data_IF_548969696611
#
_entry.id   IF_548969696611
#
_cell.length_a   1.000
_cell.length_b   1.000
_cell.length_c   1.000
_cell.angle_alpha   90.00
_cell.angle_beta   90.00
_cell.angle_gamma   90.00
#
_symmetry.space_group_name_H-M   'P 1'
#
loop_
_entity.id
_entity.type
_entity.pdbx_description
1 polymer ?
#
# COMPACT_ATOMS: atom_id res chain seq x y z
N UNK A 1 -53.69 -62.08 1.10
CA UNK A 1 -53.60 -60.30 0.66
C UNK A 1 -52.45 -60.65 0.73
N UNK A 2 -51.53 -60.11 -0.22
CA UNK A 2 -49.96 -59.57 0.30
C UNK A 2 -49.46 -57.74 -0.13
N UNK A 3 -49.74 -56.95 1.32
CA UNK A 3 -49.27 -55.73 1.27
C UNK A 3 -47.90 -55.58 0.97
N UNK A 4 -47.33 -54.52 -0.55
CA UNK A 4 -46.33 -54.58 -0.90
C UNK A 4 -45.91 -53.27 -0.48
N UNK A 5 -45.20 -52.40 0.74
CA UNK A 5 -44.91 -51.54 0.92
C UNK A 5 -44.20 -51.19 -0.38
N UNK A 6 -43.76 -49.88 -0.73
CA UNK A 6 -42.70 -49.04 -1.76
C UNK A 6 -41.99 -47.89 -0.46
N UNK A 7 -40.50 -47.64 0.11
CA UNK A 7 -40.14 -47.27 0.20
C UNK A 7 -40.13 -45.87 -0.59
N UNK A 8 -40.84 -44.39 0.00
CA UNK A 8 -40.40 -43.20 -0.81
C UNK A 8 -38.91 -42.74 -0.59
N UNK A 9 -37.74 -42.90 -1.74
CA UNK A 9 -36.38 -42.01 -1.36
C UNK A 9 -36.63 -41.16 -1.44
N UNK A 10 -37.04 -39.70 -0.50
CA UNK A 10 -36.24 -38.44 -0.49
C UNK A 10 -34.91 -37.99 -1.73
N UNK A 11 -34.57 -37.67 -1.99
CA UNK A 11 -33.21 -37.56 -3.31
C UNK A 11 -33.20 -35.81 -2.17
N UNK A 12 -32.81 -35.95 -1.60
CA UNK A 12 -31.92 -34.12 -1.14
C UNK A 12 -31.41 -34.08 -1.90
N UNK A 13 -31.62 -33.07 -2.85
CA UNK A 13 -30.45 -31.93 -3.93
C UNK A 13 -29.64 -31.26 -3.11
N UNK A 14 -28.46 -31.79 -2.50
CA UNK A 14 -27.35 -30.89 -1.92
C UNK A 14 -26.94 -30.28 -3.43
N UNK A 15 -27.45 -28.56 -3.55
CA UNK A 15 -26.75 -27.83 -3.97
C UNK A 15 -25.00 -27.42 -3.44
N UNK A 16 -24.62 -27.66 -4.39
CA UNK A 16 -22.60 -27.73 -4.24
C UNK A 16 -22.86 -25.84 -4.71
N UNK A 17 -22.75 -25.61 -3.85
CA UNK A 17 -22.54 -23.85 -4.05
C UNK A 17 -21.39 -23.47 -4.78
N UNK A 18 -21.26 -23.27 -5.74
CA UNK A 18 -19.78 -23.18 -6.64
C UNK A 18 -19.01 -22.11 -5.30
N UNK A 19 -18.00 -22.18 -4.84
CA UNK A 19 -17.33 -20.77 -4.23
C UNK A 19 -16.80 -19.97 -5.47
N UNK A 20 -17.83 -18.76 -5.67
CA UNK A 20 -16.72 -18.30 -6.91
C UNK A 20 -15.69 -17.36 -5.89
N UNK A 21 -14.32 -17.44 -6.73
CA UNK A 21 -13.43 -16.25 -6.09
C UNK A 21 -13.72 -14.89 -6.20
N UNK A 22 -13.61 -13.91 -5.22
CA UNK A 22 -13.79 -12.49 -4.97
C UNK A 22 -13.03 -12.14 -6.54
N UNK A 23 -13.38 -10.98 -6.66
CA UNK A 23 -12.73 -10.11 -7.72
C UNK A 23 -11.45 -9.96 -7.67
N UNK A 24 -10.24 -10.05 -8.35
CA UNK A 24 -8.97 -9.90 -8.18
C UNK A 24 -9.14 -8.34 -8.87
N UNK A 25 -8.54 -7.34 -8.40
CA UNK A 25 -8.47 -5.90 -8.71
C UNK A 25 -6.97 -5.80 -9.50
N UNK A 26 -6.99 -4.56 -10.15
CA UNK A 26 -5.49 -4.54 -11.14
C UNK A 26 -5.07 -3.41 -10.89
N UNK A 27 -4.11 -2.58 -10.36
CA UNK A 27 -3.55 -1.33 -10.53
C UNK A 27 -2.66 -1.43 -11.84
N UNK A 28 -3.13 -0.40 -13.09
CA UNK A 28 -1.52 -0.13 -13.88
C UNK A 28 -0.74 0.48 -13.76
N UNK A 29 0.03 0.58 -12.30
CA UNK A 29 1.27 1.37 -12.00
C UNK A 29 2.43 2.19 -12.90
N UNK A 30 2.53 0.71 -13.32
CA UNK A 30 3.64 0.42 -14.36
C UNK A 30 4.25 1.86 -15.22
N UNK A 31 3.22 2.67 -16.00
CA UNK A 31 3.67 3.62 -16.60
C UNK A 31 3.87 4.76 -15.25
N UNK A 32 2.53 4.62 -14.10
CA UNK A 32 3.28 5.85 -13.41
C UNK A 32 4.38 6.03 -13.01
N UNK A 33 4.97 4.78 -12.15
CA UNK A 33 6.17 4.70 -11.55
C UNK A 33 7.30 4.32 -12.14
N UNK A 34 7.06 4.81 -13.58
CA UNK A 34 8.12 4.38 -14.29
C UNK A 34 9.32 5.44 -14.39
N UNK A 35 10.87 5.37 -14.23
CA UNK A 35 11.82 6.08 -14.04
C UNK A 35 11.48 7.35 -14.96
N UNK A 36 11.77 6.75 -16.30
CA UNK A 36 11.04 7.71 -17.34
C UNK A 36 10.90 8.90 -16.64
N UNK A 37 10.01 8.76 -15.98
CA UNK A 37 8.87 9.96 -15.48
C UNK A 37 9.94 11.07 -15.19
N UNK A 38 10.78 10.94 -14.15
CA UNK A 38 11.59 12.06 -13.68
C UNK A 38 13.13 11.65 -14.29
N UNK A 39 13.73 10.34 -15.08
CA UNK A 39 14.70 10.55 -15.82
C UNK A 39 14.72 11.48 -17.32
N UNK A 40 14.67 12.79 -17.10
CA UNK A 40 14.35 13.77 -18.04
C UNK A 40 15.81 14.02 -18.70
N UNK A 41 15.61 14.74 -19.91
CA UNK A 41 17.01 14.93 -20.54
C UNK A 41 18.22 15.94 -19.79
N UNK A 42 19.15 15.25 -19.18
CA UNK A 42 20.08 15.88 -18.54
C UNK A 42 20.25 15.82 -16.91
N UNK A 43 18.64 15.19 -16.67
CA UNK A 43 18.35 15.03 -15.10
C UNK A 43 19.63 13.89 -14.54
N UNK A 44 20.23 14.06 -13.20
CA UNK A 44 21.16 13.48 -12.12
C UNK A 44 20.32 12.51 -11.78
N UNK A 45 20.09 11.27 -11.85
CA UNK A 45 20.11 10.02 -10.69
C UNK A 45 21.17 10.51 -9.43
N UNK A 46 20.30 11.45 -8.50
CA UNK A 46 20.97 11.74 -7.23
C UNK A 46 21.09 10.49 -5.99
N UNK A 47 19.88 9.95 -5.87
CA UNK A 47 19.59 9.16 -4.83
C UNK A 47 18.89 7.68 -5.49
N UNK A 48 19.60 6.45 -4.74
CA UNK A 48 19.20 5.44 -5.67
C UNK A 48 19.45 4.32 -4.30
N UNK A 49 17.93 3.98 -3.45
CA UNK A 49 18.02 3.26 -2.30
C UNK A 49 17.18 2.82 -2.31
N UNK A 50 16.81 1.32 -1.52
CA UNK A 50 16.36 0.71 -0.80
C UNK A 50 16.47 0.64 0.69
N UNK A 51 14.93 0.70 1.10
CA UNK A 51 14.99 0.94 2.29
C UNK A 51 13.66 -0.47 2.91
N UNK A 52 14.14 -0.87 4.04
CA UNK A 52 12.99 -2.10 4.46
C UNK A 52 11.63 -1.29 5.33
N UNK A 53 10.63 -1.13 5.67
CA UNK A 53 10.27 -0.77 6.69
C UNK A 53 9.05 -1.88 7.10
N UNK A 54 9.15 -1.90 8.24
CA UNK A 54 8.37 -2.86 9.50
C UNK A 54 7.21 -1.74 10.49
N UNK A 55 6.46 -3.09 11.19
CA UNK A 55 5.19 -2.24 11.62
C UNK A 55 4.98 -0.49 11.15
N UNK A 56 4.35 -0.51 10.10
CA UNK A 56 3.47 0.60 9.49
C UNK A 56 1.96 0.06 9.56
N UNK A 57 1.55 1.37 10.22
CA UNK A 57 0.00 1.27 10.19
C UNK A 57 -0.80 1.60 9.33
N UNK A 58 -1.06 0.36 8.22
CA UNK A 58 -1.95 1.29 7.36
C UNK A 58 -3.36 1.43 7.19
N UNK A 59 -3.68 2.56 6.52
CA UNK A 59 -4.76 3.13 6.22
C UNK A 59 -6.22 2.65 5.29
N UNK A 60 -7.34 2.21 5.50
CA UNK A 60 -8.13 2.68 4.47
C UNK A 60 -9.38 4.00 3.96
N UNK A 61 -9.38 3.51 2.83
CA UNK A 61 -10.31 4.72 1.99
C UNK A 61 -10.57 5.98 3.44
N UNK A 62 -11.43 5.41 4.46
CA UNK A 62 -12.51 6.46 5.42
C UNK A 62 -11.46 6.79 6.65
N UNK A 63 -9.99 6.86 6.49
CA UNK A 63 -9.11 7.21 7.41
C UNK A 63 -9.09 5.91 8.54
N UNK A 64 -9.66 4.87 8.26
CA UNK A 64 -9.72 3.84 9.43
C UNK A 64 -8.10 2.98 9.39
N UNK A 65 -7.35 2.41 10.66
CA UNK A 65 -6.35 1.90 9.95
C UNK A 65 -6.99 0.49 10.19
N UNK A 66 -6.34 -0.83 9.31
CA UNK A 66 -6.97 -1.96 9.14
C UNK A 66 -6.11 -3.32 8.90
N UNK A 67 -4.00 -2.42 8.94
CA UNK A 67 -3.41 -3.75 8.58
C UNK A 67 -1.90 -2.95 9.39
N UNK A 68 -1.11 -3.39 9.46
CA UNK A 68 0.26 -3.44 9.68
C UNK A 68 1.20 -3.59 8.48
N UNK A 69 2.08 -3.32 8.00
CA UNK A 69 2.48 -3.62 6.73
C UNK A 69 4.72 -3.80 7.26
N UNK A 70 4.73 -4.95 6.29
CA UNK A 70 6.02 -5.15 6.48
C UNK A 70 6.50 -5.01 4.19
N UNK A 71 7.29 -3.98 4.46
CA UNK A 71 8.14 -3.76 2.54
C UNK A 71 8.64 -3.54 2.38
N UNK A 72 9.28 -3.27 1.66
CA UNK A 72 11.21 -2.73 0.79
C UNK A 72 10.21 -1.51 0.08
N UNK A 73 10.71 -0.37 0.01
CA UNK A 73 10.80 0.56 -0.64
C UNK A 73 11.67 0.93 -1.79
N UNK A 74 11.97 1.26 -3.21
CA UNK A 74 13.04 1.35 -3.80
C UNK A 74 12.91 3.21 -3.84
N UNK A 75 13.94 3.76 -3.78
CA UNK A 75 13.55 5.37 -3.48
C UNK A 75 14.57 5.95 -4.65
N UNK A 76 14.41 6.53 -5.79
CA UNK A 76 15.20 7.29 -6.24
C UNK A 76 14.81 8.66 -6.57
N UNK A 77 15.61 9.70 -6.87
CA UNK A 77 15.42 10.83 -7.21
C UNK A 77 16.61 11.33 -7.76
N UNK A 78 16.25 12.36 -8.62
CA UNK A 78 16.25 12.69 -10.61
C UNK A 78 16.64 14.44 -9.58
N UNK A 79 17.75 14.79 -9.97
CA UNK A 79 18.32 16.28 -9.70
C UNK A 79 17.88 16.51 -11.58
N UNK A 80 16.84 17.97 -11.34
CA UNK A 80 16.73 18.10 -13.27
C UNK A 80 17.77 19.05 -13.42
N UNK A 81 17.50 18.98 -14.79
CA UNK A 81 18.79 19.97 -15.42
C UNK A 81 18.87 21.41 -15.45
N UNK A 82 17.33 21.26 -15.81
CA UNK A 82 16.75 23.19 -15.66
C UNK A 82 16.86 23.79 -14.30
N UNK A 83 16.90 23.38 -13.11
CA UNK A 83 17.78 24.19 -12.23
C UNK A 83 18.40 22.95 -11.11
N UNK A 84 19.46 23.16 -10.64
CA UNK A 84 20.25 22.52 -9.49
C UNK A 84 19.32 22.01 -8.23
N UNK A 85 18.65 23.07 -7.71
CA UNK A 85 18.10 22.77 -6.94
C UNK A 85 16.39 22.15 -6.63
N UNK A 86 16.19 21.69 -7.64
CA UNK A 86 14.82 20.76 -8.27
C UNK A 86 14.64 19.63 -8.90
N UNK A 87 14.24 18.78 -7.97
CA UNK A 87 14.20 17.09 -7.85
C UNK A 87 12.56 16.34 -7.96
N UNK A 88 12.71 15.50 -8.57
CA UNK A 88 11.60 14.80 -8.75
C UNK A 88 12.25 12.91 -8.23
N UNK A 89 11.07 12.49 -7.59
CA UNK A 89 11.23 11.03 -6.72
C UNK A 89 10.35 10.21 -7.71
N UNK A 90 10.60 8.97 -7.46
CA UNK A 90 9.85 8.09 -7.84
C UNK A 90 10.26 6.74 -6.65
N UNK A 91 9.10 6.44 -5.77
CA UNK A 91 9.46 5.44 -5.05
C UNK A 91 8.53 4.36 -5.36
N UNK A 92 8.70 2.93 -5.17
CA UNK A 92 8.02 1.55 -5.96
C UNK A 92 8.34 0.93 -4.24
N UNK A 93 7.02 0.36 -4.19
CA UNK A 93 6.86 -0.76 -2.79
C UNK A 93 6.31 -1.74 -3.12
N UNK A 94 6.68 -3.06 -2.52
CA UNK A 94 6.32 -4.19 -2.53
C UNK A 94 6.66 -4.71 -1.61
N UNK A 95 5.44 -5.12 -0.85
CA UNK A 95 5.73 -5.87 0.60
C UNK A 95 4.26 -6.78 0.85
N UNK A 96 4.36 -7.33 2.35
CA UNK A 96 3.33 -8.15 2.84
C UNK A 96 2.58 -6.88 3.70
N UNK A 97 1.15 -7.79 3.80
CA UNK A 97 0.53 -6.68 5.12
C UNK A 97 -0.49 -7.95 6.24
N UNK A 98 -0.62 -7.60 7.25
CA UNK A 98 -1.42 -8.43 8.33
C UNK A 98 -2.38 -7.30 9.25
N UNK A 99 -3.56 -7.97 9.19
CA UNK A 99 -4.96 -6.73 8.95
C UNK A 99 -5.17 -6.91 10.27
N UNK A 100 -5.17 -6.15 11.03
CA UNK A 100 -6.21 -5.91 12.50
C UNK A 100 -7.92 -6.41 12.61
N UNK A 101 -8.53 -6.53 13.79
CA UNK A 101 -9.41 -6.76 13.79
C UNK A 101 -10.53 -5.71 13.52
N UNK A 102 -11.48 -5.36 12.72
CA UNK A 102 -12.07 -3.33 12.48
C UNK A 102 -12.74 -3.72 11.10
N UNK A 103 -13.08 -2.44 10.90
CA UNK A 103 -13.82 -1.77 9.86
C UNK A 103 -12.46 -2.50 8.53
N UNK A 104 -13.00 -3.04 7.44
CA UNK A 104 -12.05 -3.14 6.23
C UNK A 104 -11.52 -2.31 5.52
N UNK A 105 -10.30 -2.23 4.59
CA UNK A 105 -9.93 -1.19 3.95
C UNK A 105 -11.12 0.00 2.85
N UNK A 106 -11.49 -0.97 2.10
CA UNK A 106 -12.81 -0.64 1.26
C UNK A 106 -14.01 -0.11 1.78
N UNK A 107 -13.76 -0.30 2.71
CA UNK A 107 -15.48 0.20 3.68
C UNK A 107 -15.73 1.77 3.51
N UNK A 108 -17.14 1.67 2.76
CA UNK A 108 -17.77 2.90 1.39
C UNK A 108 -19.06 3.30 2.64
N UNK A 109 -19.74 2.25 3.18
CA UNK A 109 -21.02 2.51 3.22
C UNK A 109 -21.10 1.99 5.02
N UNK A 110 -21.88 3.06 5.76
CA UNK A 110 -21.76 2.65 7.45
C UNK A 110 -23.04 1.93 7.80
N UNK A 111 -23.41 1.52 6.66
CA UNK A 111 -24.82 0.74 6.72
C UNK A 111 -24.18 -1.14 6.53
N UNK A 112 -23.10 -1.02 5.66
CA UNK A 112 -22.60 -2.08 5.76
C UNK A 112 -21.26 -2.74 6.66
N UNK A 113 -21.47 -3.60 7.33
CA UNK A 113 -20.56 -4.24 8.28
C UNK A 113 -19.51 -4.66 7.80
N UNK A 114 -18.67 -3.79 6.73
CA UNK A 114 -17.79 -4.63 6.10
C UNK A 114 -16.58 -4.80 7.12
N UNK A 115 -16.42 -5.40 7.94
CA UNK A 115 -15.48 -5.86 9.06
C UNK A 115 -14.70 -6.96 8.43
N UNK A 116 -12.71 -6.85 8.66
CA UNK A 116 -11.58 -7.49 8.56
C UNK A 116 -11.57 -7.98 9.92
N UNK A 117 -11.64 -9.56 9.72
CA UNK A 117 -10.78 -10.24 10.55
C UNK A 117 -9.24 -10.15 10.67
N UNK A 118 -8.92 -10.18 12.23
CA UNK A 118 -7.35 -9.86 12.12
C UNK A 118 -6.22 -11.06 11.55
N UNK A 119 -5.66 -10.80 11.09
CA UNK A 119 -4.12 -12.21 10.89
C UNK A 119 -4.68 -12.44 9.58
N UNK A 120 -5.94 -11.89 8.89
CA UNK A 120 -5.44 -12.20 7.30
C UNK A 120 -4.29 -11.59 7.12
N UNK A 121 -3.44 -12.23 5.68
CA UNK A 121 -2.37 -12.11 5.10
C UNK A 121 -2.19 -11.33 4.28
N UNK A 122 -1.59 -10.81 3.37
CA UNK A 122 -1.91 -10.39 2.18
C UNK A 122 -0.32 -9.91 1.57
N UNK A 123 -0.26 -9.64 0.58
CA UNK A 123 0.62 -8.87 -0.33
C UNK A 123 0.09 -7.39 -0.98
N UNK A 124 1.38 -6.62 -1.06
CA UNK A 124 0.86 -5.60 -2.08
C UNK A 124 1.84 -4.35 -2.78
N UNK A 125 1.96 -3.99 -3.89
CA UNK A 125 2.22 -3.66 -4.64
C UNK A 125 2.02 -1.94 -4.74
N UNK A 126 3.26 -0.97 -5.19
CA UNK A 126 2.79 0.50 -5.74
C UNK A 126 3.49 1.14 -5.39
N UNK A 127 3.01 2.32 -5.04
CA UNK A 127 4.04 3.85 -4.74
C UNK A 127 3.80 5.01 -5.04
N UNK A 128 4.36 6.02 -5.46
CA UNK A 128 3.78 7.21 -5.71
C UNK A 128 5.09 7.74 -6.62
N UNK A 129 4.97 8.70 -7.48
CA UNK A 129 6.09 9.92 -8.25
C UNK A 129 5.55 11.27 -7.60
N UNK A 130 6.75 11.97 -7.13
CA UNK A 130 6.37 13.59 -6.72
C UNK A 130 6.38 14.07 -8.39
N UNK A 131 5.28 15.45 -7.73
CA UNK A 131 5.93 16.80 -8.41
C UNK A 131 7.39 16.85 -8.55
N UNK A 132 7.76 17.98 -8.89
CA UNK A 132 8.32 18.67 -9.16
C UNK A 132 8.82 19.36 -8.01
N UNK A 133 9.65 19.35 -6.92
CA UNK A 133 10.17 19.82 -5.53
C UNK A 133 10.97 20.54 -5.43
N UNK A 134 11.74 21.49 -4.90
CA UNK A 134 12.93 21.94 -4.53
C UNK A 134 13.64 21.46 -3.09
N UNK A 135 14.90 21.37 -2.82
CA UNK A 135 15.26 21.47 -2.00
C UNK A 135 17.16 21.41 -1.82
N UNK A 136 17.50 21.56 -0.89
CA UNK A 136 18.71 21.26 -0.61
C UNK A 136 19.52 19.77 0.24
N UNK A 137 20.57 19.52 -0.76
CA UNK A 137 21.23 18.25 -0.71
C UNK A 137 21.78 18.42 0.78
N UNK A 138 21.84 17.32 1.52
CA UNK A 138 22.84 17.32 2.68
C UNK A 138 24.47 16.75 2.06
N UNK A 139 25.45 17.53 2.46
CA UNK A 139 26.74 17.01 2.65
C UNK A 139 27.47 16.94 3.64
N UNK A 140 27.79 16.05 4.21
CA UNK A 140 27.23 14.51 4.25
C UNK A 140 25.33 14.40 4.28
N UNK A 141 25.04 13.05 3.55
CA UNK A 141 24.15 12.96 3.77
C UNK A 141 23.82 12.10 5.12
N UNK A 142 22.70 11.98 5.63
CA UNK A 142 22.16 10.76 7.09
C UNK A 142 22.72 9.39 6.72
N UNK A 143 22.30 8.84 5.25
CA UNK A 143 22.23 7.79 5.11
C UNK A 143 22.85 7.48 3.53
N UNK A 144 24.05 6.42 3.33
CA UNK A 144 24.43 6.15 1.92
C UNK A 144 23.09 6.69 0.50
N UNK A 145 23.66 6.81 -0.52
CA UNK A 145 22.58 7.59 -1.16
C UNK A 145 22.60 6.25 -2.44
N UNK A 146 23.27 5.38 -2.13
CA UNK A 146 22.81 4.14 -3.29
C UNK A 146 23.03 2.52 -2.25
N UNK A 147 22.11 1.77 -2.86
CA UNK A 147 22.30 0.24 -2.24
C UNK A 147 21.07 0.78 -1.14
N UNK A 148 21.23 -0.45 -0.06
CA UNK A 148 20.11 -0.87 0.99
C UNK A 148 20.48 -0.30 2.33
N UNK A 149 19.63 1.39 2.51
CA UNK A 149 19.60 1.56 3.57
C UNK A 149 19.40 1.25 5.28
N UNK A 150 18.97 -0.49 4.79
CA UNK A 150 18.67 -0.87 6.12
C UNK A 150 17.10 -1.23 6.47
N UNK A 151 17.33 -1.80 7.67
CA UNK A 151 15.65 -1.93 8.32
C UNK A 151 15.39 -0.35 9.15
N UNK A 152 14.09 -0.04 9.38
CA UNK A 152 13.14 0.75 9.49
C UNK A 152 11.91 0.63 10.39
N UNK A 153 12.08 0.47 11.91
CA UNK A 153 10.86 0.20 12.48
C UNK A 153 9.91 1.33 12.70
N UNK A 154 8.59 1.24 12.22
CA UNK A 154 7.78 2.26 12.36
C UNK A 154 7.32 2.54 13.72
N UNK A 155 7.05 1.33 14.20
CA UNK A 155 6.66 1.13 15.45
C UNK A 155 5.16 1.83 15.49
N UNK A 156 4.24 1.38 14.78
CA UNK A 156 2.99 1.91 14.96
C UNK A 156 2.48 1.35 15.89
N UNK A 157 1.32 2.02 16.39
CA UNK A 157 0.45 1.41 17.41
C UNK A 157 -1.21 1.95 16.98
N UNK A 158 -1.50 1.38 16.45
CA UNK A 158 -3.15 1.28 16.27
C UNK A 158 -4.38 1.25 17.85
N UNK A 159 -4.44 2.80 17.24
CA UNK A 159 -4.95 3.30 18.60
C UNK A 159 -6.70 3.06 18.60
N UNK A 160 -7.23 1.93 19.09
CA UNK A 160 -8.65 1.78 19.10
C UNK A 160 -9.68 2.95 19.54
N UNK A 161 -8.98 3.54 20.85
CA UNK A 161 -10.26 4.45 21.19
C UNK A 161 -9.45 6.07 20.45
N UNK A 162 -8.74 6.03 19.19
CA UNK A 162 -9.70 7.19 18.87
C UNK A 162 -9.60 6.52 17.35
N UNK A 163 -11.21 7.23 16.56
CA UNK A 163 -11.67 6.91 15.33
C UNK A 163 -10.29 6.97 14.42
N UNK A 164 -9.75 6.05 13.59
CA UNK A 164 -8.60 6.43 12.71
C UNK A 164 -7.15 7.20 13.53
N UNK A 165 -7.02 6.45 14.45
CA UNK A 165 -5.74 6.89 15.21
C UNK A 165 -4.39 6.00 15.07
N UNK A 166 -3.34 6.03 14.56
CA UNK A 166 -3.04 5.33 14.80
C UNK A 166 -1.26 6.51 15.57
N UNK A 167 -0.40 5.73 16.17
CA UNK A 167 0.77 6.52 16.87
C UNK A 167 1.75 5.47 15.96
N UNK A 168 2.82 6.03 15.51
CA UNK A 168 4.23 6.00 14.71
C UNK A 168 5.27 6.70 15.58
N UNK A 169 6.06 6.54 16.66
CA UNK A 169 6.95 7.06 16.62
C UNK A 169 8.03 6.25 16.43
N UNK A 170 8.11 6.02 15.54
CA UNK A 170 9.57 4.82 14.96
C UNK A 170 9.12 5.85 13.14
N UNK A 171 7.91 6.58 13.18
CA UNK A 171 7.99 6.79 11.61
C UNK A 171 9.51 7.86 11.16
N UNK A 172 9.80 7.69 10.01
CA UNK A 172 11.76 8.50 9.48
C UNK A 172 10.59 9.00 7.87
N UNK A 173 10.53 10.32 7.96
CA UNK A 173 10.72 11.08 6.53
C UNK A 173 11.84 10.63 5.80
N UNK A 174 11.85 10.57 4.87
CA UNK A 174 12.97 9.47 3.94
C UNK A 174 13.82 10.87 3.22
N UNK A 175 13.09 11.84 2.55
CA UNK A 175 13.13 12.90 2.62
C UNK A 175 14.52 13.97 3.23
N UNK A 176 13.90 14.08 4.71
CA UNK A 176 15.29 14.57 5.93
C UNK A 176 16.38 13.45 6.00
N UNK A 177 16.51 12.48 5.32
CA UNK A 177 18.03 11.89 5.20
C UNK A 177 19.15 12.03 4.57
N UNK A 178 18.38 12.82 3.20
CA UNK A 178 18.88 13.63 1.93
C UNK A 178 19.22 15.02 1.35
N UNK A 179 17.81 15.60 2.27
CA UNK A 179 17.87 17.31 2.16
C UNK A 179 17.63 17.46 3.22
N UNK A 180 18.28 19.02 3.95
CA UNK A 180 18.21 19.65 4.98
C UNK A 180 17.28 20.21 4.95
N UNK A 181 16.47 20.79 3.90
CA UNK A 181 15.20 21.60 3.46
C UNK A 181 14.56 20.75 2.31
N UNK A 182 12.86 20.89 2.38
CA UNK A 182 12.34 20.88 1.12
C UNK A 182 11.26 21.63 1.02
N UNK A 183 10.91 22.18 -0.21
CA UNK A 183 9.53 22.48 -0.39
C UNK A 183 8.93 22.06 -1.55
N UNK A 184 7.51 22.36 -1.60
CA UNK A 184 6.54 22.36 -2.91
C UNK A 184 6.61 20.22 -2.81
N UNK A 185 6.60 19.83 -2.35
CA UNK A 185 7.08 18.38 -2.28
C UNK A 185 5.41 17.69 -2.25
N UNK A 186 4.82 17.27 -3.26
CA UNK A 186 3.33 17.05 -3.64
C UNK A 186 3.53 15.63 -4.29
N UNK A 187 2.57 14.64 -4.34
CA UNK A 187 2.30 13.72 -5.26
C UNK A 187 1.60 13.87 -6.63
N UNK A 188 2.45 13.70 -7.55
CA UNK A 188 1.89 13.64 -9.31
C UNK A 188 1.15 12.43 -9.36
N UNK A 189 1.72 11.46 -8.93
CA UNK A 189 0.42 10.18 -8.98
C UNK A 189 0.96 9.49 -7.41
N UNK A 190 0.05 8.59 -7.36
CA UNK A 190 0.20 7.58 -6.04
C UNK A 190 -0.83 6.27 -6.52
N UNK A 191 -1.15 5.05 -5.74
CA UNK A 191 -1.75 4.02 -5.63
C UNK A 191 -1.14 2.99 -5.28
N UNK A 192 -1.66 1.99 -4.48
CA UNK A 192 -1.05 0.71 -4.23
C UNK A 192 -2.23 -0.49 -4.56
N UNK A 193 -2.33 -1.66 -5.19
CA UNK A 193 -2.99 -2.43 -4.91
C UNK A 193 -2.80 -3.74 -3.92
N UNK A 194 -3.22 -4.61 -3.37
CA UNK A 194 -3.41 -5.46 -2.07
C UNK A 194 -4.48 -6.49 -2.43
N UNK A 195 -3.57 -7.83 -2.15
CA UNK A 195 -4.34 -8.85 -2.71
C UNK A 195 -4.13 -10.13 -1.39
N UNK A 196 -5.57 -10.27 -0.57
CA UNK A 196 -5.46 -11.23 0.19
C UNK A 196 -5.93 -12.46 0.04
N UNK A 197 -5.98 -13.10 -1.42
CA UNK A 197 -6.54 -14.39 -1.77
C UNK A 197 -8.01 -14.39 -1.34
N UNK A 198 -7.94 -15.56 -1.02
CA UNK A 198 -10.00 -15.39 -0.78
C UNK A 198 -10.43 -14.60 -0.29
N UNK A 199 -9.62 -13.32 0.56
CA UNK A 199 -10.58 -12.46 1.40
C UNK A 199 -10.51 -11.34 0.55
N UNK A 200 -9.99 -11.66 -0.73
CA UNK A 200 -10.05 -10.59 -1.81
C UNK A 200 -9.27 -9.73 -2.07
N UNK A 201 -9.27 -8.52 -2.75
CA UNK A 201 -8.40 -7.56 -3.04
C UNK A 201 -8.79 -6.13 -3.07
N UNK A 202 -7.98 -5.04 -3.16
CA UNK A 202 -8.32 -3.78 -2.78
C UNK A 202 -6.89 -3.02 -3.31
N UNK A 203 -7.75 -1.90 -4.48
CA UNK A 203 -6.95 -0.95 -4.83
C UNK A 203 -6.94 0.43 -4.35
N UNK A 204 -5.90 1.51 -3.76
CA UNK A 204 -6.11 2.61 -2.91
C UNK A 204 -5.79 3.48 -4.33
N UNK A 205 -5.78 4.42 -4.50
CA UNK A 205 -5.49 4.85 -5.68
C UNK A 205 -6.00 6.59 -5.83
N UNK A 206 -4.86 7.49 -6.57
CA UNK A 206 -5.21 9.01 -6.99
C UNK A 206 -6.57 8.81 -8.49
N UNK A 207 -6.32 7.82 -8.98
CA UNK A 207 -7.05 7.62 -10.02
C UNK A 207 -8.27 6.86 -9.62
N UNK A 208 -8.87 6.31 -8.49
CA UNK A 208 -10.10 5.81 -7.70
C UNK A 208 -9.62 4.49 -6.36
N UNK A 209 -10.47 4.35 -6.21
CA UNK A 209 -10.74 3.39 -5.04
C UNK A 209 -11.81 2.04 -5.83
N UNK A 210 -11.21 0.75 -5.39
CA UNK A 210 -12.35 -0.79 -5.65
C UNK A 210 -11.70 -1.75 -5.04
N UNK A 211 -12.77 -2.85 -5.13
CA UNK A 211 -12.44 -3.63 -4.16
C UNK A 211 -12.42 -3.42 -2.66
N UNK A 212 -12.61 -4.67 -2.20
CA UNK A 212 -12.19 -4.92 -0.51
C UNK A 212 -11.64 -5.91 -0.29
N UNK A 213 -10.96 -6.00 1.48
CA UNK A 213 -10.42 -7.43 1.95
C UNK A 213 -11.38 -7.39 3.13
N UNK A 214 -12.36 -8.40 3.23
CA UNK A 214 -12.99 -9.12 4.35
C UNK A 214 -12.39 -10.66 4.46
#
# INVERSE_FOLDING_TARGET
MRRIYLPLFLFWLLLVQQAVAKPSEHLNFGTQLNAAECNTTGARLVINVIQHIIGDADSGEFGNYWAYDDFQRRIQVWQLSENPDTFCAVLKYMGSFVTVPGQSPGFFDPDTNDTVAAGVTGTFEGGYRSTVFTGTLKDPSDYRTRGNIGTFNYMCVIVPSVPGGAACPGYQDWTTFYFSSTAGFDLAWWGWVYHAGDNGSWVNSIDGNSGDIN
#
